data_IF_233949006088
#
_entry.id   IF_233949006088
#
_cell.length_a   1.000
_cell.length_b   1.000
_cell.length_c   1.000
_cell.angle_alpha   90.00
_cell.angle_beta   90.00
_cell.angle_gamma   90.00
#
_symmetry.space_group_name_H-M   'P 1'
#
loop_
_entity.id
_entity.type
_entity.pdbx_description
1 polymer ?
#
# COMPACT_ATOMS: atom_id res chain seq x y z
N UNK A 1 -83.92 17.30 -27.28
CA UNK A 1 -84.08 17.08 -26.20
C UNK A 1 -83.07 16.84 -24.64
N UNK A 2 -82.28 17.52 -24.32
CA UNK A 2 -82.33 18.59 -23.35
C UNK A 2 -80.48 19.04 -22.99
N UNK A 3 -80.21 20.38 -23.06
CA UNK A 3 -78.98 20.52 -22.67
C UNK A 3 -79.08 20.73 -20.68
N UNK A 4 -77.36 20.56 -20.67
CA UNK A 4 -76.88 21.39 -19.74
C UNK A 4 -76.44 20.32 -18.62
N UNK A 5 -75.21 20.72 -18.41
CA UNK A 5 -74.13 21.40 -17.55
C UNK A 5 -73.98 21.14 -16.35
N UNK A 6 -72.72 20.16 -15.51
CA UNK A 6 -72.29 20.50 -14.53
C UNK A 6 -70.82 19.92 -14.34
N UNK A 7 -69.95 21.30 -13.95
CA UNK A 7 -68.93 21.25 -13.92
C UNK A 7 -68.46 20.51 -12.31
N UNK A 8 -67.63 19.88 -12.20
CA UNK A 8 -66.58 19.86 -11.25
C UNK A 8 -64.88 19.14 -11.54
N UNK A 9 -64.45 19.80 -10.42
CA UNK A 9 -63.23 19.04 -10.34
C UNK A 9 -61.62 19.03 -11.05
N UNK A 10 -60.80 19.49 -11.31
CA UNK A 10 -59.89 19.16 -11.82
C UNK A 10 -59.37 18.39 -10.73
N UNK A 11 -58.77 17.50 -10.29
CA UNK A 11 -57.70 17.22 -9.26
C UNK A 11 -56.32 16.88 -10.28
N UNK A 12 -55.26 17.79 -10.30
CA UNK A 12 -53.78 17.22 -11.28
C UNK A 12 -53.38 16.49 -10.00
N UNK A 13 -53.27 15.37 -10.43
CA UNK A 13 -51.91 14.80 -9.47
C UNK A 13 -50.71 14.84 -10.03
N UNK A 14 -49.95 15.36 -9.63
CA UNK A 14 -48.79 15.86 -9.85
C UNK A 14 -48.27 14.69 -9.12
N UNK A 15 -47.85 13.40 -9.91
CA UNK A 15 -46.63 12.62 -9.80
C UNK A 15 -45.97 13.10 -10.20
N UNK A 16 -44.92 14.33 -8.92
CA UNK A 16 -43.23 14.12 -8.70
C UNK A 16 -42.83 13.01 -9.01
N UNK A 17 -42.02 11.98 -10.45
CA UNK A 17 -41.60 11.31 -10.10
C UNK A 17 -39.73 11.54 -10.03
N UNK A 18 -39.37 11.67 -8.72
CA UNK A 18 -38.34 11.61 -8.16
C UNK A 18 -37.53 10.70 -9.00
N UNK A 19 -36.65 10.51 -9.65
CA UNK A 19 -35.92 9.69 -10.65
C UNK A 19 -34.52 10.80 -9.48
N UNK A 20 -34.85 9.68 -8.79
CA UNK A 20 -33.12 9.74 -8.01
C UNK A 20 -32.47 9.13 -8.85
N UNK A 21 -31.30 9.75 -9.81
CA UNK A 21 -30.00 9.50 -10.01
C UNK A 21 -29.17 8.67 -9.28
N UNK A 22 -28.79 7.58 -9.05
CA UNK A 22 -27.98 6.62 -8.47
C UNK A 22 -26.64 7.73 -8.89
N UNK A 23 -26.19 8.36 -8.20
CA UNK A 23 -25.09 9.12 -8.03
C UNK A 23 -24.59 8.41 -7.44
N UNK A 24 -23.11 7.77 -8.07
CA UNK A 24 -21.72 6.89 -7.77
C UNK A 24 -22.04 7.03 -6.37
N UNK A 25 -21.63 5.19 -6.12
CA UNK A 25 -21.05 4.42 -4.89
C UNK A 25 -19.68 5.11 -5.05
N UNK A 26 -19.33 6.22 -4.54
CA UNK A 26 -18.38 6.61 -4.11
C UNK A 26 -18.02 5.98 -3.11
N UNK A 27 -17.11 4.76 -3.11
CA UNK A 27 -16.20 4.40 -2.27
C UNK A 27 -15.41 5.54 -1.53
N UNK A 28 -15.68 5.95 -0.78
CA UNK A 28 -14.47 6.61 0.37
C UNK A 28 -13.66 5.72 1.23
N UNK A 29 -12.80 5.36 0.27
CA UNK A 29 -11.88 5.01 0.47
C UNK A 29 -10.87 6.00 1.54
N UNK A 30 -11.32 6.34 2.69
CA UNK A 30 -10.69 7.42 3.74
C UNK A 30 -9.73 6.45 4.55
N UNK A 31 -8.63 6.19 3.45
CA UNK A 31 -7.46 5.45 4.02
C UNK A 31 -7.45 6.79 4.97
N UNK A 32 -6.88 5.84 6.42
CA UNK A 32 -6.72 6.87 8.03
C UNK A 32 -5.23 6.84 7.76
N UNK A 33 -4.75 7.90 7.05
CA UNK A 33 -3.97 8.33 7.15
C UNK A 33 -3.85 9.99 7.24
N UNK A 34 -3.10 10.33 8.95
CA UNK A 34 -3.03 11.32 9.11
C UNK A 34 -3.34 12.79 8.18
N UNK A 35 -4.41 13.65 8.75
CA UNK A 35 -4.72 14.68 7.51
C UNK A 35 -5.46 13.87 6.32
N UNK A 36 -6.91 14.42 6.68
CA UNK A 36 -8.16 13.90 5.48
C UNK A 36 -7.31 14.25 3.92
N UNK A 37 -6.00 14.70 3.86
CA UNK A 37 -6.04 14.48 2.34
C UNK A 37 -4.76 13.74 1.49
N UNK A 38 -4.28 12.22 2.25
CA UNK A 38 -3.56 11.42 1.74
C UNK A 38 -1.78 11.60 2.39
N UNK A 39 -1.34 13.05 2.61
CA UNK A 39 -0.54 13.06 2.87
C UNK A 39 0.69 12.86 3.84
N UNK A 40 -0.20 12.29 4.76
CA UNK A 40 0.75 11.08 5.81
C UNK A 40 1.19 12.11 6.90
N UNK A 41 2.59 12.46 6.86
CA UNK A 41 2.95 13.18 7.91
C UNK A 41 2.96 14.94 7.40
N UNK A 42 2.66 15.27 5.90
CA UNK A 42 3.05 15.92 5.11
C UNK A 42 1.89 16.89 5.16
N UNK A 43 1.87 18.28 4.62
CA UNK A 43 0.57 19.28 4.21
C UNK A 43 0.60 19.87 2.64
N UNK A 44 -0.36 19.90 2.66
CA UNK A 44 -0.47 20.84 1.33
C UNK A 44 0.76 21.69 1.10
N UNK A 45 1.05 22.58 -0.03
CA UNK A 45 2.24 23.37 0.04
C UNK A 45 1.49 24.88 0.36
N UNK A 46 1.98 25.50 0.57
CA UNK A 46 1.90 27.09 0.21
C UNK A 46 1.97 27.80 -0.79
N UNK A 47 0.53 28.12 -0.79
CA UNK A 47 0.18 28.95 -2.26
C UNK A 47 0.86 30.10 -2.90
N UNK A 48 2.22 30.22 -2.12
CA UNK A 48 2.99 31.24 -2.59
C UNK A 48 4.16 30.21 -3.37
N UNK A 49 4.04 29.18 -4.04
CA UNK A 49 5.02 28.22 -5.04
C UNK A 49 4.15 28.70 -6.27
N UNK A 50 2.68 28.95 -6.72
CA UNK A 50 2.23 28.34 -7.21
C UNK A 50 2.08 27.29 -7.65
N UNK A 51 1.79 26.18 -7.45
CA UNK A 51 1.87 24.92 -7.83
C UNK A 51 0.15 24.78 -8.17
N UNK A 52 -0.24 24.06 -9.48
CA UNK A 52 -1.05 23.73 -9.21
C UNK A 52 -1.53 22.31 -8.88
N UNK A 53 -2.90 22.07 -8.67
CA UNK A 53 -3.11 20.83 -7.75
C UNK A 53 -3.26 20.07 -8.96
N UNK A 54 -2.89 18.67 -8.60
CA UNK A 54 -2.15 17.88 -9.57
C UNK A 54 -2.03 16.39 -9.10
N UNK A 55 -2.14 15.63 -10.24
CA UNK A 55 -2.67 14.03 -10.31
C UNK A 55 -1.51 12.97 -9.77
N UNK A 56 -1.04 13.75 -9.03
CA UNK A 56 0.16 12.42 -8.13
C UNK A 56 0.18 13.30 -6.62
N UNK A 57 -0.25 12.45 -5.39
CA UNK A 57 -0.09 12.45 -4.16
C UNK A 57 1.53 11.90 -3.56
N UNK A 58 1.85 13.09 -2.92
CA UNK A 58 2.91 12.58 -2.04
C UNK A 58 2.76 12.25 -0.92
N UNK A 59 2.97 11.53 -0.01
CA UNK A 59 2.06 10.90 1.27
C UNK A 59 4.19 10.86 1.91
N UNK A 60 4.64 11.80 3.22
CA UNK A 60 5.51 11.64 3.64
C UNK A 60 5.19 10.65 4.56
N UNK A 61 5.76 9.40 4.88
CA UNK A 61 6.02 8.64 5.64
C UNK A 61 6.45 8.68 7.23
N UNK A 62 7.84 9.31 6.53
CA UNK A 62 8.96 9.37 7.89
C UNK A 62 9.81 10.33 7.09
N UNK A 63 10.18 10.87 8.09
CA UNK A 63 11.62 12.20 7.93
C UNK A 63 12.62 12.29 9.44
N UNK A 64 13.78 12.29 8.89
CA UNK A 64 15.24 12.13 9.95
C UNK A 64 15.82 13.42 9.79
N UNK A 65 16.96 13.87 10.29
CA UNK A 65 17.49 14.70 10.51
C UNK A 65 18.63 14.16 10.98
N UNK A 66 20.08 14.54 10.08
CA UNK A 66 21.32 13.83 10.85
C UNK A 66 22.64 14.75 10.29
N UNK A 67 23.19 15.13 11.59
CA UNK A 67 24.10 15.51 11.66
C UNK A 67 25.25 15.07 10.54
N UNK A 68 26.29 16.09 9.98
CA UNK A 68 25.99 17.48 10.08
C UNK A 68 25.08 18.43 9.64
N UNK A 69 24.26 17.83 8.66
CA UNK A 69 23.31 18.91 7.77
C UNK A 69 22.66 18.29 6.80
N UNK A 70 22.27 16.87 7.33
CA UNK A 70 21.48 15.92 6.18
C UNK A 70 20.18 16.01 6.68
N UNK A 71 19.24 15.78 5.55
CA UNK A 71 17.52 16.16 5.58
C UNK A 71 17.23 14.66 4.64
N UNK A 72 16.90 14.03 5.30
CA UNK A 72 16.06 12.80 4.50
C UNK A 72 14.74 12.66 4.43
N UNK A 73 13.82 12.45 3.53
CA UNK A 73 12.56 12.55 4.22
C UNK A 73 12.32 10.77 2.63
N UNK A 74 11.23 9.98 3.54
CA UNK A 74 10.60 9.27 2.90
C UNK A 74 9.21 9.37 2.49
N UNK A 75 8.99 9.47 1.14
CA UNK A 75 7.59 9.38 1.12
C UNK A 75 7.47 8.21 0.17
N UNK A 76 5.86 8.18 -0.19
CA UNK A 76 5.23 7.78 -1.05
C UNK A 76 4.55 8.03 -2.34
N UNK A 77 4.96 7.49 -3.89
CA UNK A 77 3.82 8.61 -4.34
C UNK A 77 2.84 7.30 -4.77
N UNK A 78 1.61 8.32 -5.01
CA UNK A 78 0.34 7.90 -5.78
C UNK A 78 0.17 8.70 -7.13
N UNK A 79 -0.92 7.98 -7.27
CA UNK A 79 -2.11 9.06 -8.37
C UNK A 79 -3.58 9.42 -7.12
N UNK A 80 -4.28 9.97 -7.81
CA UNK A 80 -5.48 10.66 -6.97
C UNK A 80 -6.30 9.34 -6.50
N UNK A 81 -6.18 8.69 -7.34
CA UNK A 81 -7.39 7.08 -6.92
C UNK A 81 -6.40 5.90 -6.21
N UNK A 82 -5.13 6.52 -5.89
CA UNK A 82 -4.22 5.65 -4.99
C UNK A 82 -3.59 4.71 -5.35
N UNK A 83 -3.48 4.32 -6.64
CA UNK A 83 -2.25 3.47 -7.26
C UNK A 83 -1.24 4.45 -6.69
N UNK A 84 0.04 3.25 -6.86
CA UNK A 84 1.08 3.24 -6.78
C UNK A 84 2.06 3.88 -8.13
N UNK A 85 2.49 4.67 -7.65
CA UNK A 85 3.47 5.28 -9.04
C UNK A 85 4.90 4.59 -8.80
N UNK A 86 5.64 4.12 -9.50
CA UNK A 86 6.76 3.34 -9.77
C UNK A 86 7.79 3.94 -10.75
N UNK A 87 8.81 3.87 -10.62
CA UNK A 87 9.98 4.03 -11.05
C UNK A 87 10.30 5.31 -11.53
N UNK A 88 10.07 6.59 -10.69
CA UNK A 88 10.38 8.08 -10.71
C UNK A 88 11.88 7.79 -10.70
N UNK A 89 12.25 8.88 -11.36
CA UNK A 89 13.74 9.20 -11.51
C UNK A 89 14.33 10.93 -10.75
N UNK A 90 15.57 10.67 -9.85
CA UNK A 90 15.68 11.95 -9.28
C UNK A 90 15.22 13.59 -9.76
N UNK A 91 15.33 13.34 -11.69
CA UNK A 91 15.22 14.67 -12.51
C UNK A 91 13.91 15.25 -12.58
N UNK A 92 12.75 14.51 -11.91
CA UNK A 92 11.65 14.16 -11.82
C UNK A 92 10.86 15.33 -10.62
N UNK A 93 11.89 15.66 -9.95
CA UNK A 93 11.64 16.12 -8.53
C UNK A 93 12.19 17.54 -8.11
N UNK A 94 11.29 18.43 -8.03
CA UNK A 94 12.36 19.67 -7.15
C UNK A 94 12.34 20.02 -5.74
N UNK A 95 12.54 20.56 -5.22
CA UNK A 95 12.90 20.57 -4.12
C UNK A 95 13.07 21.92 -3.60
N UNK A 96 12.19 22.62 -2.62
CA UNK A 96 12.32 23.78 -2.37
C UNK A 96 12.30 24.06 -0.34
N UNK A 97 13.59 24.90 -0.29
CA UNK A 97 13.02 25.32 1.25
C UNK A 97 13.33 26.61 1.48
N UNK A 98 12.10 26.88 2.67
CA UNK A 98 12.15 28.22 2.75
C UNK A 98 12.89 28.23 4.06
N UNK A 99 13.67 29.49 4.12
CA UNK A 99 14.23 29.50 5.64
C UNK A 99 13.56 30.59 6.30
N UNK A 100 13.80 31.02 7.32
CA UNK A 100 13.28 32.00 8.64
C UNK A 100 13.33 33.63 7.93
N UNK A 101 13.54 33.70 6.95
CA UNK A 101 14.15 35.35 6.24
C UNK A 101 13.58 35.24 4.68
N UNK A 102 12.85 34.01 3.68
CA UNK A 102 12.45 33.81 2.87
C UNK A 102 10.95 34.15 2.74
N UNK A 103 10.50 35.29 2.21
CA UNK A 103 8.95 35.41 1.98
C UNK A 103 8.25 34.25 1.19
N UNK A 104 9.25 33.87 0.82
CA UNK A 104 8.78 32.18 0.05
C UNK A 104 9.48 30.86 -0.20
N UNK A 105 9.60 29.88 -0.27
CA UNK A 105 10.54 28.88 -0.46
C UNK A 105 10.94 29.30 -2.13
N UNK A 106 12.31 29.05 -1.77
CA UNK A 106 13.43 28.75 -2.77
C UNK A 106 14.01 27.67 -3.07
N UNK A 107 14.16 27.28 -4.40
CA UNK A 107 14.77 25.85 -5.49
C UNK A 107 16.13 25.83 -4.73
N UNK A 108 16.20 24.84 -4.29
CA UNK A 108 17.74 23.81 -3.62
C UNK A 108 18.28 24.04 -4.95
N UNK A 109 19.25 24.18 -5.29
CA UNK A 109 20.68 23.66 -6.60
C UNK A 109 20.69 22.30 -6.28
N UNK A 110 20.26 21.41 -6.98
CA UNK A 110 21.05 19.85 -7.14
C UNK A 110 22.92 19.86 -7.28
N UNK A 111 23.19 21.25 -7.89
CA UNK A 111 24.72 21.24 -7.47
C UNK A 111 25.00 21.60 -6.38
N UNK A 112 24.57 22.62 -5.53
CA UNK A 112 24.74 23.14 -3.91
C UNK A 112 24.75 22.61 -3.19
N UNK A 113 23.44 21.22 -3.05
CA UNK A 113 23.13 20.35 -1.97
C UNK A 113 23.22 19.37 -2.28
N UNK A 114 24.12 18.50 -2.99
CA UNK A 114 24.79 17.18 -2.86
C UNK A 114 23.58 16.53 -3.04
N UNK A 115 22.27 16.88 -3.57
CA UNK A 115 20.73 16.03 -3.27
C UNK A 115 20.85 14.85 -4.38
N UNK A 116 20.49 14.07 -3.70
CA UNK A 116 20.10 12.41 -4.11
C UNK A 116 18.71 12.01 -3.76
N UNK A 117 18.00 11.69 -4.90
CA UNK A 117 16.99 11.20 -4.74
C UNK A 117 17.65 9.58 -4.99
N UNK A 118 17.17 8.25 -4.05
CA UNK A 118 17.67 7.04 -4.52
C UNK A 118 16.85 6.62 -4.08
N UNK A 119 16.75 5.11 -5.01
CA UNK A 119 15.72 4.15 -4.54
C UNK A 119 16.33 3.10 -3.75
N UNK A 120 17.14 4.01 -2.96
CA UNK A 120 18.24 3.19 -2.23
C UNK A 120 17.68 1.51 -1.39
N UNK A 121 17.76 0.72 -2.09
CA UNK A 121 17.74 -0.82 -1.34
C UNK A 121 18.40 -0.88 -0.17
N UNK A 122 19.84 0.07 0.21
CA UNK A 122 19.93 -0.30 1.70
C UNK A 122 19.75 -0.15 2.73
N UNK A 123 18.79 1.08 2.65
CA UNK A 123 17.63 1.55 3.83
C UNK A 123 16.25 0.74 3.82
N UNK A 124 15.86 0.63 2.64
CA UNK A 124 14.48 0.30 2.03
C UNK A 124 14.57 -1.34 2.41
N UNK A 125 13.51 -1.50 3.22
CA UNK A 125 13.42 -3.22 3.59
C UNK A 125 11.68 -3.52 2.71
N UNK A 126 11.18 -3.64 1.62
CA UNK A 126 10.25 -4.51 1.51
C UNK A 126 10.16 -6.01 1.67
N UNK A 127 9.10 -6.37 2.74
CA UNK A 127 8.75 -7.35 3.42
C UNK A 127 7.66 -7.82 2.74
N UNK A 128 7.13 -9.33 2.04
CA UNK A 128 6.26 -9.82 1.20
C UNK A 128 5.74 -11.06 2.68
N UNK A 129 5.01 -10.81 3.07
CA UNK A 129 3.95 -12.19 3.75
C UNK A 129 2.91 -12.93 2.93
N UNK A 130 3.33 -14.15 2.17
CA UNK A 130 2.58 -15.13 1.13
C UNK A 130 1.78 -15.81 2.50
N UNK A 131 0.46 -15.29 2.30
CA UNK A 131 -0.41 -16.52 2.95
C UNK A 131 -1.46 -17.40 2.56
N UNK A 132 -0.94 -18.74 2.62
CA UNK A 132 -1.46 -19.69 2.03
C UNK A 132 -2.29 -20.70 2.87
N UNK A 133 -3.66 -20.35 2.31
CA UNK A 133 -5.24 -21.54 2.52
C UNK A 133 -4.39 -22.60 2.22
N UNK A 134 -3.93 -23.71 3.04
CA UNK A 134 -4.14 -25.06 3.39
C UNK A 134 -5.06 -26.08 3.99
N UNK A 135 -6.51 -25.63 3.47
CA UNK A 135 -7.63 -26.48 4.64
C UNK A 135 -7.74 -27.47 3.32
N UNK A 136 -8.53 -28.36 3.70
CA UNK A 136 -8.75 -29.59 2.54
C UNK A 136 -9.65 -28.77 2.21
N UNK A 137 -10.17 -28.06 1.61
CA UNK A 137 -10.99 -27.84 0.14
C UNK A 137 -9.35 -27.46 -0.81
N UNK A 138 -8.78 -26.93 -0.05
CA UNK A 138 -7.10 -26.68 -0.99
C UNK A 138 -6.88 -28.02 -1.44
N UNK A 139 -6.23 -28.34 -0.18
CA UNK A 139 -5.75 -29.60 -0.36
C UNK A 139 -6.27 -31.15 -1.02
N UNK A 140 -7.14 -31.02 -1.33
CA UNK A 140 -7.68 -31.76 -1.85
C UNK A 140 -8.39 -31.73 -3.41
N UNK A 141 -8.44 -30.54 -3.86
CA UNK A 141 -8.69 -30.38 -5.45
C UNK A 141 -7.99 -29.02 -5.72
N UNK A 142 -7.05 -28.21 -5.37
CA UNK A 142 -6.88 -26.96 -6.03
C UNK A 142 -5.47 -26.67 -5.33
N UNK A 143 -4.42 -27.58 -4.50
CA UNK A 143 -3.24 -27.50 -4.36
C UNK A 143 -2.29 -27.38 -5.71
N UNK A 144 -2.23 -28.43 -6.64
CA UNK A 144 -1.71 -27.84 -7.74
C UNK A 144 -1.04 -26.73 -8.47
N UNK A 145 -2.69 -26.10 -8.48
CA UNK A 145 -2.66 -24.98 -8.82
C UNK A 145 -1.99 -23.97 -7.72
N UNK A 146 -2.47 -24.00 -5.94
CA UNK A 146 -1.72 -23.18 -5.60
C UNK A 146 -0.53 -22.96 -5.51
N UNK A 147 -0.12 -24.35 -5.72
CA UNK A 147 1.61 -24.84 -6.16
C UNK A 147 2.31 -23.36 -6.88
N UNK A 148 1.59 -23.92 -8.02
CA UNK A 148 2.11 -23.10 -9.53
C UNK A 148 2.21 -22.18 -9.26
N UNK A 149 0.97 -21.31 -8.50
CA UNK A 149 0.37 -19.75 -8.37
C UNK A 149 1.12 -19.20 -7.98
N UNK A 150 1.58 -19.89 -6.89
CA UNK A 150 2.55 -19.43 -5.37
C UNK A 150 4.04 -19.21 -6.46
N UNK A 151 4.68 -19.97 -7.17
CA UNK A 151 5.48 -19.81 -7.49
C UNK A 151 5.60 -19.20 -8.51
N UNK A 152 4.69 -18.61 -9.61
CA UNK A 152 4.50 -17.71 -10.20
C UNK A 152 4.60 -16.52 -9.76
N UNK A 153 4.18 -16.23 -8.84
CA UNK A 153 3.76 -14.80 -8.02
C UNK A 153 4.96 -14.71 -7.07
N UNK A 154 5.94 -15.94 -6.38
CA UNK A 154 7.08 -15.18 -6.37
C UNK A 154 8.22 -14.98 -7.26
N UNK A 155 8.28 -15.37 -8.34
CA UNK A 155 8.86 -15.14 -9.47
C UNK A 155 8.63 -13.66 -10.14
N UNK A 156 7.66 -13.01 -10.13
CA UNK A 156 7.16 -12.00 -10.48
C UNK A 156 7.52 -10.80 -9.23
N UNK A 157 7.12 -11.16 -8.23
CA UNK A 157 7.80 -10.03 -6.95
C UNK A 157 9.13 -10.11 -6.72
N UNK A 158 9.68 -10.90 -6.57
CA UNK A 158 11.04 -11.50 -6.35
C UNK A 158 11.81 -11.49 -7.40
N UNK A 159 12.96 -10.32 -7.43
CA UNK A 159 14.10 -9.87 -8.15
C UNK A 159 14.62 -11.15 -8.80
N UNK A 160 14.86 -11.35 -9.78
CA UNK A 160 15.74 -12.33 -10.40
C UNK A 160 17.10 -12.34 -9.77
N UNK A 161 17.59 -11.51 -9.73
CA UNK A 161 19.12 -11.40 -9.14
C UNK A 161 18.47 -10.48 -7.47
N UNK A 162 19.19 -11.48 -6.60
CA UNK A 162 19.23 -11.59 -4.92
C UNK A 162 19.35 -10.33 -4.59
N UNK A 163 18.08 -9.48 -3.89
CA UNK A 163 18.25 -8.39 -3.20
C UNK A 163 17.82 -8.37 -1.82
N UNK A 164 18.77 -7.68 -0.93
CA UNK A 164 18.54 -7.91 0.70
C UNK A 164 17.46 -6.97 1.26
N UNK A 165 16.88 -5.97 0.31
CA UNK A 165 16.02 -5.35 0.26
C UNK A 165 14.93 -5.92 0.22
N UNK A 166 14.46 -6.60 -0.46
CA UNK A 166 12.77 -7.49 -1.07
C UNK A 166 13.69 -9.02 -0.44
N UNK A 167 12.47 -9.01 0.44
CA UNK A 167 12.50 -10.23 0.98
C UNK A 167 11.00 -10.63 1.46
N UNK A 168 10.66 -12.07 1.14
CA UNK A 168 9.53 -12.85 1.66
C UNK A 168 9.47 -13.77 2.29
N UNK A 169 8.69 -14.56 3.48
CA UNK A 169 8.12 -15.15 3.97
C UNK A 169 6.89 -15.73 3.44
N UNK A 170 7.08 -17.26 3.57
CA UNK A 170 5.65 -17.98 3.66
C UNK A 170 4.77 -18.36 4.60
N UNK A 171 3.73 -18.38 4.93
CA UNK A 171 3.27 -18.90 5.85
C UNK A 171 1.84 -19.49 5.34
N UNK A 172 1.36 -20.56 6.49
CA UNK A 172 0.25 -21.16 6.05
C UNK A 172 -0.71 -21.25 7.08
N UNK A 173 -2.68 -21.36 6.52
CA UNK A 173 -2.98 -21.64 8.21
C UNK A 173 -4.14 -22.83 7.62
N UNK A 174 -4.76 -23.42 8.29
CA UNK A 174 -6.08 -24.46 8.14
C UNK A 174 -7.26 -23.54 9.23
N UNK A 175 -7.53 -24.72 9.83
CA UNK A 175 -8.74 -24.75 11.07
C UNK A 175 -7.93 -24.30 12.58
N UNK A 176 -6.47 -24.47 12.52
CA UNK A 176 -6.40 -24.09 13.80
C UNK A 176 -5.90 -22.21 13.95
N UNK A 177 -6.10 -22.66 15.25
CA UNK A 177 -5.98 -20.96 15.65
C UNK A 177 -4.12 -20.56 15.95
N UNK A 178 -3.59 -21.05 14.91
CA UNK A 178 -2.05 -21.06 14.37
C UNK A 178 -2.06 -20.44 12.83
N UNK A 179 -0.84 -19.19 12.54
CA UNK A 179 -0.40 -19.12 11.45
C UNK A 179 1.04 -19.81 11.52
N UNK A 180 0.87 -20.70 10.66
CA UNK A 180 2.11 -21.56 10.43
C UNK A 180 3.29 -21.06 9.52
N UNK A 181 3.99 -20.91 10.27
CA UNK A 181 5.63 -20.77 9.50
C UNK A 181 5.77 -21.97 8.15
N UNK A 182 6.26 -21.40 7.18
CA UNK A 182 6.57 -22.80 5.58
C UNK A 182 8.41 -22.14 5.57
N UNK A 183 8.20 -20.60 5.36
CA UNK A 183 9.39 -20.42 4.72
C UNK A 183 9.89 -19.32 6.02
N UNK A 184 10.87 -18.96 6.34
CA UNK A 184 11.20 -17.89 7.19
C UNK A 184 11.74 -16.92 6.33
N UNK A 185 11.62 -15.55 6.25
CA UNK A 185 11.86 -13.92 5.72
C UNK A 185 13.53 -14.49 4.79
N UNK A 186 13.35 -14.51 3.45
CA UNK A 186 14.68 -14.63 2.65
C UNK A 186 14.56 -13.88 1.49
N UNK A 187 15.93 -13.89 0.61
CA UNK A 187 15.86 -12.82 -0.42
C UNK A 187 15.74 -13.73 -1.45
N UNK A 188 15.99 -15.25 -1.16
CA UNK A 188 16.25 -16.47 -2.03
C UNK A 188 15.15 -16.58 -2.81
N UNK A 189 14.87 -16.53 -3.71
CA UNK A 189 13.52 -17.04 -5.31
C UNK A 189 13.71 -18.37 -4.63
N UNK A 190 14.75 -18.94 -5.03
CA UNK A 190 14.96 -20.63 -5.11
C UNK A 190 14.77 -21.38 -3.77
N UNK A 191 14.73 -20.60 -3.22
CA UNK A 191 14.34 -21.71 -1.42
C UNK A 191 12.91 -21.40 -1.03
N UNK A 192 12.32 -19.98 -1.43
CA UNK A 192 11.06 -19.72 -1.44
C UNK A 192 10.42 -20.58 -2.71
N UNK A 193 10.71 -21.09 -3.59
CA UNK A 193 9.87 -22.02 -4.43
C UNK A 193 10.33 -23.57 -4.20
N UNK A 194 11.90 -23.84 -3.25
CA UNK A 194 11.38 -25.22 -3.03
C UNK A 194 10.60 -25.47 -1.63
N UNK A 195 9.97 -24.49 -0.62
CA UNK A 195 9.38 -24.42 0.28
C UNK A 195 8.01 -24.85 -0.32
N UNK A 196 7.54 -24.24 -1.35
CA UNK A 196 5.93 -24.45 -2.45
C UNK A 196 6.36 -25.71 -2.77
N UNK A 197 7.04 -26.18 -3.55
CA UNK A 197 7.24 -27.22 -3.89
C UNK A 197 7.30 -28.55 -2.98
N UNK A 198 7.58 -28.22 -1.81
CA UNK A 198 7.90 -29.30 -0.43
C UNK A 198 6.44 -29.60 0.13
N UNK A 199 5.36 -28.47 -0.39
CA UNK A 199 3.62 -28.82 0.47
C UNK A 199 3.60 -30.00 0.02
N UNK A 200 3.00 -31.07 0.64
CA UNK A 200 2.34 -32.44 0.81
C UNK A 200 0.63 -32.05 1.50
N UNK A 201 0.12 -33.03 0.81
CA UNK A 201 -1.44 -33.31 1.11
C UNK A 201 -1.51 -33.36 2.72
N UNK A 202 -0.58 -33.62 3.63
CA UNK A 202 -0.50 -34.49 4.89
C UNK A 202 0.07 -33.30 5.98
N UNK A 203 0.54 -31.96 5.22
CA UNK A 203 0.91 -30.98 5.97
C UNK A 203 -0.28 -30.51 6.55
N UNK A 204 -1.64 -30.34 7.04
CA UNK A 204 -2.73 -29.72 7.92
C UNK A 204 -3.61 -31.10 8.36
N UNK A 205 -3.43 -31.25 9.85
CA UNK A 205 -4.60 -31.94 10.41
C UNK A 205 -6.26 -31.65 10.62
N UNK A 206 -5.98 -29.76 10.25
CA UNK A 206 -7.30 -29.75 11.07
C UNK A 206 -8.01 -29.27 9.19
N UNK A 207 -9.18 -29.57 8.99
CA UNK A 207 -9.77 -29.73 7.04
C UNK A 207 -11.08 -28.21 7.44
N UNK A 208 -10.66 -27.47 8.41
CA UNK A 208 -11.24 -26.32 8.47
C UNK A 208 -10.33 -25.19 7.64
N UNK A 209 -10.88 -24.06 7.81
CA UNK A 209 -10.47 -22.52 7.08
C UNK A 209 -10.67 -21.59 8.34
N UNK A 210 -9.39 -20.45 9.03
CA UNK A 210 -9.19 -20.33 10.23
C UNK A 210 -9.22 -18.85 9.31
N UNK A 211 -9.63 -18.38 8.03
CA UNK A 211 -9.35 -16.86 7.22
C UNK A 211 -9.21 -16.28 7.96
N UNK A 212 -10.32 -15.55 9.38
CA UNK A 212 -10.23 -14.28 10.26
C UNK A 212 -9.03 -14.78 10.72
N UNK A 213 -8.56 -15.39 11.77
CA UNK A 213 -7.72 -15.63 12.39
C UNK A 213 -6.24 -15.55 11.43
N UNK A 214 -6.25 -15.93 10.07
CA UNK A 214 -4.99 -15.62 9.27
C UNK A 214 -4.60 -14.21 9.25
N UNK A 215 -5.93 -13.21 8.68
CA UNK A 215 -5.55 -12.27 8.04
C UNK A 215 -5.37 -11.75 9.41
N UNK A 216 -5.62 -11.95 10.73
CA UNK A 216 -5.52 -10.63 12.44
C UNK A 216 -3.67 -10.95 12.44
N UNK A 217 -3.70 -12.66 12.64
CA UNK A 217 -2.09 -12.93 12.79
C UNK A 217 -0.73 -12.44 11.86
N UNK A 218 -1.26 -12.04 10.50
CA UNK A 218 -0.50 -12.20 9.46
C UNK A 218 -0.65 -10.17 9.47
N UNK A 219 -0.84 -10.01 9.77
CA UNK A 219 -1.36 -7.96 10.07
C UNK A 219 -0.25 -7.80 11.52
N UNK A 220 -0.45 -8.96 12.28
CA UNK A 220 0.64 -8.36 13.57
C UNK A 220 1.66 -8.80 13.48
N UNK A 221 2.37 -9.81 12.28
CA UNK A 221 3.61 -10.22 11.73
C UNK A 221 3.90 -8.75 10.97
N UNK A 222 3.10 -8.22 9.86
CA UNK A 222 3.31 -7.47 9.20
C UNK A 222 3.51 -6.39 9.90
N UNK A 223 3.20 -5.60 11.14
CA UNK A 223 3.78 -4.53 11.93
C UNK A 223 4.41 -4.46 12.64
N UNK A 224 5.12 -5.50 13.20
CA UNK A 224 6.36 -6.39 13.47
C UNK A 224 7.20 -6.25 12.95
N UNK A 225 7.27 -6.61 11.61
CA UNK A 225 8.12 -6.23 10.39
C UNK A 225 8.44 -4.87 10.26
N UNK A 226 7.30 -3.87 10.15
CA UNK A 226 7.65 -2.57 9.50
C UNK A 226 8.47 -1.76 10.94
N UNK A 227 8.06 -2.15 12.34
CA UNK A 227 8.35 -1.77 12.98
C UNK A 227 9.60 -1.74 13.38
N UNK A 228 10.50 -3.16 13.12
CA UNK A 228 11.88 -3.74 13.61
C UNK A 228 12.65 -3.08 11.85
N UNK A 229 12.22 -3.30 10.49
CA UNK A 229 12.80 -2.61 9.91
C UNK A 229 12.98 -0.92 9.92
N UNK A 230 11.70 -0.39 10.84
CA UNK A 230 12.15 1.08 10.80
C UNK A 230 13.16 1.53 12.19
N UNK A 231 13.08 0.34 12.92
CA UNK A 231 14.63 0.42 14.43
C UNK A 231 16.09 0.74 13.76
N UNK A 232 16.50 1.59 13.68
CA UNK A 232 17.67 2.04 13.48
C UNK A 232 18.31 3.10 12.28
N UNK A 233 17.29 3.71 11.72
CA UNK A 233 16.93 4.91 10.38
C UNK A 233 16.93 4.17 9.25
N UNK A 234 16.56 2.96 9.31
CA UNK A 234 16.22 1.69 7.87
C UNK A 234 14.05 2.79 7.99
N UNK A 235 13.66 1.89 6.64
CA UNK A 235 12.72 2.22 6.31
C UNK A 235 12.24 0.96 5.94
N UNK A 236 10.82 0.56 7.12
CA UNK A 236 10.12 -0.38 6.49
C UNK A 236 9.18 -0.32 5.52
N UNK A 237 8.58 -1.21 4.54
CA UNK A 237 7.18 -1.91 4.01
C UNK A 237 7.20 -3.18 4.05
N UNK A 238 5.56 -3.38 4.14
CA UNK A 238 5.16 -4.80 4.28
C UNK A 238 4.14 -5.27 3.29
N UNK A 239 3.68 -6.03 2.74
CA UNK A 239 2.74 -6.62 1.97
C UNK A 239 2.10 -7.80 2.45
N UNK A 240 1.03 -7.92 2.73
CA UNK A 240 0.31 -9.54 3.06
C UNK A 240 -0.75 -9.67 2.22
N UNK A 241 -0.19 -10.47 1.24
CA UNK A 241 -0.44 -11.55 0.67
C UNK A 241 -1.55 -12.76 0.52
N UNK A 242 -2.77 -12.99 0.51
CA UNK A 242 -3.91 -14.09 1.20
C UNK A 242 -4.62 -14.44 0.33
N UNK A 243 -4.32 -15.72 0.24
CA UNK A 243 -4.90 -16.60 -0.68
C UNK A 243 -5.86 -17.73 -0.32
N UNK A 244 -7.01 -17.72 -0.99
CA UNK A 244 -7.86 -19.14 -0.12
C UNK A 244 -8.83 -19.22 -1.33
N UNK A 245 -9.22 -20.61 -1.34
CA UNK A 245 -10.74 -20.90 -2.28
C UNK A 245 -11.99 -20.94 -1.58
N UNK A 246 -12.24 -20.03 -0.24
CA UNK A 246 -13.00 -20.17 0.22
C UNK A 246 -13.63 -19.29 1.24
N UNK A 247 -14.46 -19.30 2.46
CA UNK A 247 -14.78 -18.72 3.08
C UNK A 247 -13.75 -19.22 4.90
N UNK A 248 -14.45 -18.35 5.45
CA UNK A 248 -14.01 -18.68 7.01
C UNK A 248 -15.25 -19.63 7.52
N UNK A 249 -14.40 -20.23 8.11
CA UNK A 249 -15.40 -21.99 8.39
C UNK A 249 -14.93 -22.62 9.89
N UNK A 250 -14.07 -21.74 10.05
CA UNK A 250 -13.33 -22.05 11.35
C UNK A 250 -13.92 -21.16 12.75
N UNK A 251 -14.53 -20.17 11.96
CA UNK A 251 -15.59 -19.00 12.71
C UNK A 251 -14.75 -19.13 14.55
N UNK A 252 -13.15 -18.77 14.47
CA UNK A 252 -12.67 -18.93 15.89
C UNK A 252 -12.53 -17.38 16.15
N UNK A 253 -12.55 -16.17 14.81
CA UNK A 253 -12.67 -15.04 15.23
C UNK A 253 -13.37 -14.74 14.32
N UNK A 254 -13.78 -13.17 14.54
CA UNK A 254 -15.29 -12.35 13.52
C UNK A 254 -14.57 -11.54 12.37
N UNK A 255 -15.53 -11.52 11.38
CA UNK A 255 -15.19 -10.88 10.30
C UNK A 255 -14.90 -9.15 10.33
N UNK A 256 -15.51 -8.74 11.45
CA UNK A 256 -15.46 -7.36 11.74
C UNK A 256 -13.84 -6.90 12.86
N UNK A 257 -13.77 -8.04 13.55
CA UNK A 257 -12.42 -7.61 14.27
C UNK A 257 -11.10 -7.93 13.09
N UNK A 258 -11.23 -9.14 11.92
CA UNK A 258 -10.34 -8.93 10.91
C UNK A 258 -10.27 -7.96 9.88
N UNK A 259 -11.45 -7.00 9.57
CA UNK A 259 -11.36 -6.32 8.82
C UNK A 259 -11.25 -4.53 9.60
N UNK A 260 -11.30 -4.65 11.22
CA UNK A 260 -11.19 -3.58 11.69
C UNK A 260 -9.35 -3.78 11.78
N UNK A 261 -8.59 -4.84 11.88
CA UNK A 261 -7.44 -5.21 12.27
C UNK A 261 -7.07 -4.35 10.54
N UNK A 262 -7.18 -4.70 9.45
CA UNK A 262 -6.69 -4.48 8.09
C UNK A 262 -6.67 -3.17 8.51
N UNK A 263 -8.35 -2.60 8.41
CA UNK A 263 -8.70 -0.77 8.59
C UNK A 263 -7.23 0.23 9.29
N UNK A 264 -7.25 -0.62 10.68
CA UNK A 264 -6.20 0.53 11.62
C UNK A 264 -4.66 0.04 11.70
N UNK A 265 -4.52 -1.10 10.48
CA UNK A 265 -2.67 -1.36 10.07
C UNK A 265 -2.41 -0.15 9.40
N UNK A 266 -1.01 -0.21 9.73
CA UNK A 266 -0.32 0.78 9.76
C UNK A 266 -0.23 1.29 7.82
N UNK A 267 -0.07 2.41 7.34
CA UNK A 267 -0.27 3.08 5.76
C UNK A 267 0.98 2.26 5.32
N UNK A 268 2.30 1.58 5.80
CA UNK A 268 3.08 1.44 4.86
C UNK A 268 3.03 -0.55 5.02
N UNK A 269 1.66 -0.97 5.33
CA UNK A 269 1.55 -2.56 5.21
C UNK A 269 0.24 -2.15 3.77
N UNK A 270 0.70 -3.07 2.47
CA UNK A 270 -0.28 -2.94 1.93
C UNK A 270 -1.01 -4.71 2.00
N UNK A 271 -2.38 -4.76 1.15
CA UNK A 271 -3.18 -5.94 1.79
C UNK A 271 -3.75 -6.55 0.53
N UNK A 272 -3.86 -7.23 0.04
CA UNK A 272 -4.00 -8.09 -1.49
C UNK A 272 -4.19 -9.14 -0.68
N UNK A 273 -5.75 -9.78 -1.59
CA UNK A 273 -6.45 -10.93 -1.78
C UNK A 273 -6.39 -12.10 -2.92
N UNK A 274 -6.31 -13.17 -2.90
CA UNK A 274 -6.22 -13.61 -3.86
C UNK A 274 -7.49 -14.72 -3.62
N UNK A 275 -8.29 -15.04 -4.48
CA UNK A 275 -9.64 -15.94 -4.10
C UNK A 275 -9.85 -16.85 -5.71
N UNK A 276 -9.71 -18.36 -5.23
CA UNK A 276 -9.75 -19.17 -6.45
C UNK A 276 -11.06 -19.55 -6.12
N UNK A 277 -11.70 -20.03 -7.01
CA UNK A 277 -12.78 -20.97 -7.68
C UNK A 277 -14.22 -20.35 -7.01
N UNK A 278 -15.11 -21.04 -6.97
CA UNK A 278 -16.73 -20.17 -6.23
C UNK A 278 -17.14 -20.36 -5.08
N UNK A 279 -16.61 -20.64 -4.18
CA UNK A 279 -16.82 -20.74 -3.36
C UNK A 279 -16.37 -19.57 -1.62
N UNK A 280 -15.60 -18.37 -2.43
CA UNK A 280 -15.24 -17.49 -1.76
C UNK A 280 -16.35 -16.44 -1.98
N UNK A 281 -16.00 -15.46 -0.63
CA UNK A 281 -16.65 -14.33 -0.48
C UNK A 281 -16.21 -13.15 -0.92
N UNK A 282 -16.17 -12.60 -2.29
CA UNK A 282 -15.76 -11.87 -2.87
C UNK A 282 -15.85 -10.26 -2.09
N UNK A 283 -16.60 -9.59 -1.49
CA UNK A 283 -16.81 -8.69 -0.95
C UNK A 283 -15.96 -8.56 0.41
N UNK A 284 -15.78 -10.03 1.38
CA UNK A 284 -15.13 -10.13 2.64
C UNK A 284 -13.82 -9.72 1.74
N UNK A 285 -13.37 -10.51 1.06
CA UNK A 285 -12.04 -10.60 0.14
C UNK A 285 -11.60 -9.28 -0.08
N UNK A 286 -12.47 -8.62 -0.61
CA UNK A 286 -12.29 -7.04 -1.39
C UNK A 286 -11.79 -6.35 -0.21
N UNK A 287 -12.41 -6.23 1.17
CA UNK A 287 -12.21 -5.89 1.97
C UNK A 287 -11.23 -6.03 3.04
N UNK A 288 -10.72 -7.34 2.93
CA UNK A 288 -9.36 -7.66 3.73
C UNK A 288 -8.17 -7.17 2.24
N UNK A 289 -8.41 -7.29 1.20
CA UNK A 289 -6.87 -6.90 0.22
C UNK A 289 -7.34 -5.92 0.04
N UNK A 290 -7.52 -4.53 0.74
CA UNK A 290 -7.63 -3.69 0.67
C UNK A 290 -7.30 -2.51 -0.29
N UNK A 291 -5.82 -2.90 -0.47
CA UNK A 291 -4.72 -2.42 -1.78
C UNK A 291 -5.31 -2.99 -3.10
N UNK A 292 -5.62 -4.64 -3.25
CA UNK A 292 -6.33 -4.43 -3.98
C UNK A 292 -6.88 -6.22 -3.97
N UNK A 293 -7.42 -6.62 -4.80
CA UNK A 293 -8.17 -8.00 -4.92
C UNK A 293 -8.56 -8.48 -6.27
N UNK A 294 -8.05 -9.89 -6.21
CA UNK A 294 -8.64 -10.48 -7.44
C UNK A 294 -9.14 -11.88 -7.33
N UNK A 295 -9.85 -12.45 -8.28
CA UNK A 295 -11.10 -13.41 -8.32
C UNK A 295 -10.41 -14.07 -9.54
N UNK A 296 -10.21 -15.44 -9.54
CA UNK A 296 -10.05 -16.21 -10.57
C UNK A 296 -11.11 -17.93 -10.28
N UNK A 297 -11.98 -18.20 -11.55
CA UNK A 297 -12.45 -18.90 -11.57
C UNK A 297 -11.83 -20.42 -11.26
N UNK A 298 -10.72 -20.44 -12.63
CA UNK A 298 -10.15 -21.92 -12.70
C UNK A 298 -8.89 -21.05 -13.01
N UNK A 299 -8.17 -21.87 -13.10
CA UNK A 299 -6.69 -22.34 -13.30
C UNK A 299 -5.65 -21.08 -14.52
N UNK A 300 -6.62 -21.20 -15.73
CA UNK A 300 -6.08 -19.87 -16.96
C UNK A 300 -6.12 -18.56 -16.97
N UNK A 301 -7.44 -18.28 -15.32
CA UNK A 301 -7.69 -16.86 -15.32
C UNK A 301 -6.83 -17.00 -14.32
N UNK A 302 -6.69 -17.57 -12.99
CA UNK A 302 -6.06 -17.37 -12.09
C UNK A 302 -4.08 -17.27 -12.15
N UNK A 303 -3.72 -17.81 -13.98
CA UNK A 303 -2.43 -17.44 -14.13
C UNK A 303 -1.94 -15.62 -14.35
N UNK A 304 -3.56 -15.45 -14.93
CA UNK A 304 -3.31 -13.78 -15.63
C UNK A 304 -3.41 -12.77 -14.91
N UNK A 305 -4.42 -13.32 -13.38
CA UNK A 305 -4.93 -12.68 -12.52
C UNK A 305 -3.93 -12.22 -11.21
N UNK A 306 -2.67 -13.31 -11.21
CA UNK A 306 -1.83 -13.77 -9.89
C UNK A 306 -0.22 -12.45 -11.05
N UNK A 307 -0.64 -12.85 -12.11
CA UNK A 307 0.65 -11.57 -12.92
C UNK A 307 0.14 -10.19 -12.95
N UNK A 308 -1.24 -9.49 -12.79
CA UNK A 308 -1.50 -9.03 -12.50
C UNK A 308 -1.45 -8.37 -10.93
N UNK A 309 -1.93 -9.03 -9.68
CA UNK A 309 -1.40 -8.96 -9.04
C UNK A 309 0.05 -8.51 -7.99
N UNK A 310 0.68 -9.61 -9.08
CA UNK A 310 2.27 -9.95 -8.65
C UNK A 310 3.07 -8.08 -9.31
N UNK A 311 2.41 -7.62 -10.19
CA UNK A 311 2.91 -6.42 -10.72
C UNK A 311 2.46 -5.82 -10.09
N UNK A 312 0.95 -5.39 -9.49
CA UNK A 312 0.73 -4.40 -8.34
C UNK A 312 1.54 -4.29 -6.89
N UNK A 313 1.97 -5.51 -6.31
CA UNK A 313 2.54 -5.74 -5.47
C UNK A 313 3.91 -4.49 -5.61
N UNK A 314 4.47 -5.71 -7.05
CA UNK A 314 6.03 -4.76 -7.39
C UNK A 314 5.90 -3.30 -7.71
N UNK A 315 4.80 -2.61 -7.83
CA UNK A 315 4.51 -1.37 -7.62
C UNK A 315 4.88 -0.32 -6.73
N UNK A 316 3.63 -1.09 -5.90
CA UNK A 316 3.83 -0.65 -4.95
C UNK A 316 5.04 -0.60 -3.88
N UNK A 317 5.93 -1.48 -4.26
CA UNK A 317 7.15 -1.92 -3.39
C UNK A 317 8.14 -0.96 -3.97
N UNK A 318 7.73 -0.51 -5.76
CA UNK A 318 8.85 0.50 -6.20
C UNK A 318 8.02 1.54 -6.19
N UNK A 319 7.10 2.34 -5.70
CA UNK A 319 5.81 3.34 -5.56
C UNK A 319 7.08 4.33 -3.78
N UNK A 320 7.80 4.06 -3.48
CA UNK A 320 8.82 4.47 -2.12
C UNK A 320 9.58 4.98 -2.64
N UNK A 321 10.01 6.36 -2.16
CA UNK A 321 11.01 7.03 -2.29
C UNK A 321 11.74 7.01 -1.28
N UNK A 322 13.45 7.64 -1.22
CA UNK A 322 14.26 8.49 -0.39
C UNK A 322 14.63 9.13 -0.82
N UNK A 323 14.44 10.32 -0.17
CA UNK A 323 15.16 11.67 -1.02
C UNK A 323 16.04 12.29 -0.20
N UNK A 324 17.26 12.48 -0.18
CA UNK A 324 18.44 12.92 1.19
C UNK A 324 18.87 14.32 0.62
N UNK A 325 19.34 15.19 1.30
CA UNK A 325 19.87 16.48 0.70
C UNK A 325 21.14 17.16 1.78
N UNK A 326 21.90 17.95 1.80
CA UNK A 326 22.74 18.53 2.63
C UNK A 326 21.92 19.77 2.49
N UNK A 327 20.92 20.32 3.67
CA UNK A 327 20.90 21.41 3.93
C UNK A 327 21.34 22.43 3.87
N UNK A 328 21.72 23.49 3.15
CA UNK A 328 22.42 24.80 3.86
C UNK A 328 22.29 25.49 4.79
N UNK A 329 20.77 24.97 5.73
CA UNK A 329 20.67 25.81 7.02
C UNK A 329 21.75 25.48 8.31
N UNK A 330 21.83 25.99 9.36
CA UNK A 330 22.71 26.12 10.21
C UNK A 330 21.90 26.19 11.18
N UNK A 331 22.71 25.69 12.72
CA UNK A 331 22.38 25.79 14.18
C UNK A 331 21.76 27.11 14.20
N UNK A 332 20.75 27.58 14.75
CA UNK A 332 20.02 28.84 15.13
C UNK A 332 18.96 28.98 13.64
N UNK A 333 19.08 28.32 13.14
CA UNK A 333 17.97 28.78 11.77
C UNK A 333 16.41 28.57 12.37
N UNK A 334 16.60 27.23 13.25
CA UNK A 334 15.11 26.70 13.82
C UNK A 334 14.52 25.69 12.80
N UNK A 335 13.24 26.08 13.04
CA UNK A 335 12.14 25.31 11.87
C UNK A 335 12.74 25.77 10.55
N UNK A 336 12.40 24.63 9.44
CA UNK A 336 12.54 24.93 8.11
C UNK A 336 11.05 24.24 7.56
N UNK A 337 10.51 25.09 6.68
CA UNK A 337 9.74 24.52 5.47
C UNK A 337 10.52 23.88 4.78
N UNK A 338 10.09 22.54 4.30
CA UNK A 338 10.57 22.18 2.92
C UNK A 338 9.48 21.35 1.86
N UNK A 339 9.66 21.70 0.46
CA UNK A 339 8.50 21.26 -0.31
C UNK A 339 9.29 20.78 -1.48
N UNK A 340 7.92 19.47 -1.59
CA UNK A 340 8.87 18.16 -2.77
C UNK A 340 8.15 18.69 -3.81
N UNK A 341 8.22 18.87 -4.94
CA UNK A 341 7.44 18.74 -6.31
C UNK A 341 7.58 17.42 -7.08
N UNK A 342 7.13 16.93 -7.77
CA UNK A 342 7.43 16.09 -8.32
C UNK A 342 6.80 16.40 -9.97
N UNK A 343 7.43 16.33 -10.89
CA UNK A 343 6.90 17.20 -12.45
C UNK A 343 7.39 15.89 -13.45
N UNK A 344 6.24 14.82 -13.97
CA UNK A 344 6.24 13.95 -14.91
C UNK A 344 6.38 14.58 -16.64
N UNK A 345 6.47 16.04 -16.55
CA UNK A 345 6.17 16.41 -17.88
C UNK A 345 4.08 16.51 -18.03
N UNK A 346 3.68 15.51 -18.24
CA UNK A 346 2.21 15.07 -17.94
C UNK A 346 1.49 14.81 -16.69
N UNK A 347 2.08 14.40 -15.58
CA UNK A 347 1.37 14.94 -14.26
C UNK A 347 2.50 15.73 -13.16
N UNK A 348 1.37 16.38 -12.31
CA UNK A 348 2.57 16.72 -11.37
C UNK A 348 1.69 16.73 -9.87
N UNK A 349 2.67 16.66 -8.64
CA UNK A 349 2.14 16.94 -7.05
C UNK A 349 3.18 17.76 -6.56
N UNK A 350 2.99 17.81 -5.16
CA UNK A 350 3.81 18.38 -4.39
C UNK A 350 3.10 18.59 -2.68
N UNK A 351 3.71 18.14 -2.42
CA UNK A 351 4.21 17.96 -0.28
C UNK A 351 4.58 18.82 0.29
N UNK A 352 4.64 19.42 1.12
CA UNK A 352 5.17 20.45 2.47
C UNK A 352 5.17 19.68 3.71
N UNK A 353 6.72 19.72 3.92
CA UNK A 353 7.12 18.83 5.40
C UNK A 353 7.79 20.14 5.93
N UNK A 354 7.91 19.96 7.61
CA UNK A 354 8.88 20.45 8.26
C UNK A 354 10.32 20.19 9.03
N UNK A 355 11.48 20.40 8.87
CA UNK A 355 12.69 20.28 9.77
C UNK A 355 13.45 20.92 10.58
N UNK A 356 14.14 20.32 11.99
CA UNK A 356 15.09 21.45 12.89
C UNK A 356 16.08 21.63 12.23
N UNK A 357 17.03 22.63 11.94
CA UNK A 357 18.15 22.77 11.47
C UNK A 357 19.11 22.59 12.89
N UNK A 358 18.94 22.51 14.63
CA UNK A 358 19.28 22.41 15.71
C UNK A 358 20.57 21.60 15.24
N UNK A 359 21.69 22.32 15.54
CA UNK A 359 23.24 21.63 15.66
C UNK A 359 23.89 21.24 14.06
N UNK A 360 23.08 21.89 13.14
CA UNK A 360 23.94 21.98 11.96
C UNK A 360 24.69 22.27 11.29
N UNK A 361 26.05 21.85 10.98
CA UNK A 361 26.85 22.31 10.59
C UNK A 361 26.98 22.53 8.96
N UNK A 362 28.71 22.75 8.40
CA UNK A 362 28.36 22.55 6.55
C UNK A 362 29.14 21.53 6.30
N UNK A 363 28.70 20.65 5.61
CA UNK A 363 28.30 19.68 4.57
C UNK A 363 27.30 18.36 4.83
N UNK A 364 27.67 16.96 4.36
CA UNK A 364 26.90 16.11 4.87
C UNK A 364 28.44 14.88 4.72
N UNK A 365 28.11 13.91 5.83
CA UNK A 365 28.59 12.95 6.19
C UNK A 365 27.80 11.09 5.65
#
# INVERSE_FOLDING_TARGET
MKKFMKTFGVFFVLTLLVSCGNADDDINLNLNTGGGDGLGKGTTVDDCLGLDEGELVLSIQEQYTTLPGKVSIFFRVSDTDGNPVPGLTANQFTIYEQGRNDDCFKTISTSESSARISPNSQIFSNNTLLVLDLSNSVLSSSLDELKLASSSFIDAVMPSTTQESVKMAIYWFDGEDELHLLNELTSSRTELKDAIDGITNDISNDPSTDLYGAVIKSTDIASDLVQKSTAGGKIGAASVVIFTDGTDQASRFTEDSALKKVKDANANISFFSIGLGGEIDTEVLSAIGKTASVFAQNKDELERTFRDISEKVSERANSFYLFEYCSPKRDGSGENNLAIEINTGSRQGAVQTKFNANGFTGGCE
#
